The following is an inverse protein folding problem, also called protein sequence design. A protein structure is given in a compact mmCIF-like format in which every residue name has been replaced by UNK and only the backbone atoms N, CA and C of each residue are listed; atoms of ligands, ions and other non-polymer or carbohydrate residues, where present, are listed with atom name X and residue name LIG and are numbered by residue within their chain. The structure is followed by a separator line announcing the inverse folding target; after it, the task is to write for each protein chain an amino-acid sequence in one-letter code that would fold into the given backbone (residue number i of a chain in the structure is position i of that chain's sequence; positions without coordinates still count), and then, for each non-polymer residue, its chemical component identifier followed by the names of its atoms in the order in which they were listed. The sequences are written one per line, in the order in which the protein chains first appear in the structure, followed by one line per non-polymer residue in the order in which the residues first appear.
data_IF_094827236472
#
_entry.id   IF_094827236472
#
_cell.length_a   1.000
_cell.length_b   1.000
_cell.length_c   1.000
_cell.angle_alpha   90.00
_cell.angle_beta   90.00
_cell.angle_gamma   90.00
#
_symmetry.space_group_name_H-M   'P 1'
#
loop_
_entity.id
_entity.type
_entity.pdbx_description
1 polymer ?
#
# COMPACT_ATOMS: atom_id res chain seq x y z
N UNK A 1 8.79 2.48 -8.79
CA UNK A 1 8.27 1.42 -9.63
C UNK A 1 7.18 2.37 -10.10
N UNK A 2 6.90 1.78 -11.20
CA UNK A 2 5.18 2.02 -12.02
C UNK A 2 3.99 1.10 -11.40
N UNK A 3 2.98 1.67 -11.71
CA UNK A 3 1.65 0.63 -11.24
C UNK A 3 1.25 -0.83 -11.91
N UNK A 4 2.02 -1.07 -13.17
CA UNK A 4 2.23 -2.02 -14.36
C UNK A 4 3.38 -3.22 -13.29
N UNK A 5 4.83 -2.39 -13.04
CA UNK A 5 5.47 -3.29 -12.41
C UNK A 5 5.28 -3.53 -11.14
N UNK A 6 4.49 -2.68 -10.52
CA UNK A 6 3.97 -3.43 -8.64
C UNK A 6 2.91 -4.33 -9.57
N UNK A 7 2.00 -4.24 -9.98
CA UNK A 7 1.17 -5.02 -10.53
C UNK A 7 1.68 -6.84 -10.82
N UNK A 8 2.31 -6.89 -11.83
CA UNK A 8 3.12 -7.74 -12.24
C UNK A 8 4.10 -8.55 -10.78
N UNK A 9 4.64 -7.55 -9.87
CA UNK A 9 5.58 -8.09 -9.03
C UNK A 9 4.45 -8.81 -7.84
N UNK A 10 3.27 -8.29 -7.50
CA UNK A 10 2.50 -8.90 -6.61
C UNK A 10 1.27 -10.17 -7.40
N UNK A 11 1.50 -10.38 -8.80
CA UNK A 11 -0.05 -10.92 -9.48
C UNK A 11 -1.11 -10.66 -9.88
N UNK A 12 -1.08 -9.49 -10.11
CA UNK A 12 -2.74 -8.89 -10.15
C UNK A 12 -3.08 -8.16 -11.41
N UNK A 13 -4.04 -7.45 -11.35
CA UNK A 13 -4.42 -6.85 -12.83
C UNK A 13 -3.99 -5.20 -12.18
N UNK A 14 -2.80 -4.22 -13.33
CA UNK A 14 -2.54 -3.06 -12.94
C UNK A 14 -3.90 -2.45 -12.46
N UNK A 15 -5.05 -2.93 -12.75
CA UNK A 15 -6.17 -1.76 -12.21
C UNK A 15 -6.45 -1.81 -10.93
N UNK A 16 -6.18 -3.55 -10.22
CA UNK A 16 -6.33 -4.01 -8.68
C UNK A 16 -5.59 -3.20 -7.91
N UNK A 17 -4.26 -2.15 -8.33
CA UNK A 17 -3.60 -1.19 -7.70
C UNK A 17 -4.56 0.17 -7.64
N UNK A 18 -5.06 0.31 -8.67
CA UNK A 18 -5.61 1.33 -8.56
C UNK A 18 -6.71 1.51 -7.87
N UNK A 19 -7.43 0.18 -7.45
CA UNK A 19 -8.38 0.19 -6.62
C UNK A 19 -7.99 0.38 -5.24
N UNK A 20 -7.14 -0.35 -4.95
CA UNK A 20 -6.14 0.03 -3.65
C UNK A 20 -6.11 1.54 -3.32
N UNK A 21 -5.21 2.11 -4.08
CA UNK A 21 -4.68 3.08 -3.87
C UNK A 21 -6.02 4.64 -3.30
N UNK A 22 -6.96 4.11 -4.53
CA UNK A 22 -8.24 4.80 -4.33
C UNK A 22 -9.48 4.22 -2.59
N UNK A 23 -8.63 3.28 -1.97
CA UNK A 23 -9.36 2.82 -0.85
C UNK A 23 -10.59 2.04 -1.47
N UNK A 24 -11.06 2.09 -2.60
CA UNK A 24 -12.17 0.84 -3.24
C UNK A 24 -12.27 0.06 -3.17
N UNK A 25 -11.04 -0.73 -2.53
CA UNK A 25 -10.70 -1.94 -2.44
C UNK A 25 -9.46 -2.32 -1.15
N UNK A 26 -10.02 -3.29 -0.49
CA UNK A 26 -9.45 -3.96 0.91
C UNK A 26 -8.88 -5.17 -0.28
N UNK A 27 -7.25 -5.28 -0.12
CA UNK A 27 -6.59 -6.44 -0.68
C UNK A 27 -6.97 -7.59 0.18
N UNK A 28 -7.05 -8.80 0.38
CA UNK A 28 -6.93 -9.88 0.61
C UNK A 28 -5.37 -10.07 1.33
N UNK A 29 -5.51 -10.95 2.47
CA UNK A 29 -4.27 -11.57 3.19
C UNK A 29 -2.86 -11.37 2.55
N UNK A 30 -2.97 -12.44 1.42
CA UNK A 30 -2.02 -12.77 0.59
C UNK A 30 -1.39 -11.54 -0.37
N UNK A 31 -2.04 -10.84 -0.79
CA UNK A 31 -2.09 -9.76 -1.72
C UNK A 31 -1.10 -8.83 -0.56
N UNK A 32 -1.71 -8.26 0.49
CA UNK A 32 -1.13 -7.88 1.67
C UNK A 32 -0.16 -8.07 1.72
N UNK A 33 0.23 -8.81 2.12
CA UNK A 33 2.09 -10.23 2.41
C UNK A 33 2.99 -9.98 1.31
N UNK A 34 2.06 -9.87 0.00
CA UNK A 34 3.08 -9.80 -0.95
C UNK A 34 3.52 -8.06 -1.18
N UNK A 35 2.88 -7.00 -1.08
CA UNK A 35 3.17 -5.47 -0.76
C UNK A 35 3.97 -5.49 0.26
N UNK A 36 3.57 -5.80 1.31
CA UNK A 36 4.59 -5.95 2.40
C UNK A 36 6.13 -6.21 1.80
N UNK A 37 6.00 -7.40 1.37
CA UNK A 37 7.55 -7.87 0.75
C UNK A 37 7.87 -7.17 -0.01
N UNK A 38 7.36 -6.69 -1.03
CA UNK A 38 8.00 -5.94 -1.85
C UNK A 38 8.25 -4.51 -1.67
N UNK A 39 8.14 -4.05 -0.66
CA UNK A 39 7.90 -2.16 0.16
C UNK A 39 9.12 -2.66 1.01
N UNK A 40 9.77 -3.45 1.26
CA UNK A 40 10.50 -4.22 2.28
C UNK A 40 9.83 -3.68 3.66
N UNK A 41 8.56 -3.17 3.99
CA UNK A 41 8.00 -3.31 5.02
C UNK A 41 7.14 -4.39 5.90
N UNK A 42 7.01 -4.22 7.04
CA UNK A 42 6.67 -4.78 8.48
C UNK A 42 4.79 -4.72 7.49
N UNK A 43 3.95 -6.17 7.42
CA UNK A 43 2.69 -6.28 7.04
C UNK A 43 1.70 -5.02 8.07
N UNK A 44 1.59 -5.49 9.40
CA UNK A 44 1.07 -4.27 10.30
C UNK A 44 1.23 -3.04 10.42
N UNK A 45 2.23 -2.59 9.06
CA UNK A 45 2.41 -1.41 8.61
C UNK A 45 1.25 -1.16 6.90
N UNK A 46 0.41 -1.88 6.54
CA UNK A 46 -0.43 -2.17 5.70
C UNK A 46 -1.57 -2.19 6.38
N UNK A 47 -1.80 -2.59 7.84
CA UNK A 47 -3.09 -2.76 7.98
C UNK A 47 -3.47 -1.96 9.05
N UNK A 48 -4.35 -1.48 8.91
CA UNK A 48 -4.87 -0.09 10.29
C UNK A 48 -6.48 -0.29 9.62
N UNK A 49 -6.85 -0.24 11.48
CA UNK A 49 -7.97 0.05 11.65
C UNK A 49 -8.59 1.67 11.66
N UNK A 50 -7.74 1.85 11.56
CA UNK A 50 -7.78 3.86 11.38
C UNK A 50 -6.87 4.33 10.56
N UNK A 51 -7.37 5.48 9.54
CA UNK A 51 -6.67 5.65 8.26
C UNK A 51 -5.47 6.37 9.18
N UNK A 52 -4.03 6.10 7.66
CA UNK A 52 -3.11 6.52 8.16
C UNK A 52 -3.13 7.99 7.96
N UNK A 53 -1.93 8.74 8.76
CA UNK A 53 -1.82 9.91 8.79
C UNK A 53 -1.45 10.39 7.20
N UNK A 54 -1.65 11.22 6.65
CA UNK A 54 -1.42 11.65 5.32
C UNK A 54 0.47 11.88 5.30
N UNK A 55 1.25 11.73 4.37
CA UNK A 55 2.39 11.66 4.15
C UNK A 55 2.75 13.39 4.74
N UNK A 56 2.07 14.00 3.95
CA UNK A 56 2.34 15.36 3.83
C UNK A 56 2.26 15.99 5.34
N UNK A 57 1.23 15.28 6.40
CA UNK A 57 1.14 15.62 8.28
C UNK A 57 2.36 15.20 8.76
N UNK A 58 2.61 13.83 7.84
CA UNK A 58 3.80 13.06 8.75
C UNK A 58 5.05 13.92 8.64
N UNK A 59 5.35 14.54 7.22
CA UNK A 59 6.78 15.06 6.75
C UNK A 59 6.29 16.42 7.77
N UNK A 60 5.40 17.10 8.08
CA UNK A 60 5.86 18.31 9.20
C UNK A 60 5.78 18.04 10.02
N UNK A 61 5.20 17.12 10.77
CA UNK A 61 5.40 16.58 12.35
C UNK A 61 6.93 16.36 12.19
N UNK A 62 7.63 16.08 11.75
CA UNK A 62 8.84 15.46 11.68
C UNK A 62 9.91 16.63 11.38
N UNK A 63 9.12 17.74 11.12
CA UNK A 63 10.23 18.99 10.53
C UNK A 63 10.08 19.83 11.96
N UNK A 64 9.03 19.76 13.18
CA UNK A 64 9.21 19.97 14.42
C UNK A 64 10.27 19.97 15.20
#
# INVERSE_FOLDING_TARGET
MSRRALAEAVGVNPQTIGYLERGDYSPSLELGMKLAAVFDAPVELLFSFTPFESVASALRRAAE
#
